data_IF_959786665036
#
_entry.id   IF_959786665036
#
_cell.length_a   1.000
_cell.length_b   1.000
_cell.length_c   1.000
_cell.angle_alpha   90.00
_cell.angle_beta   90.00
_cell.angle_gamma   90.00
#
_symmetry.space_group_name_H-M   'P 1'
#
loop_
_entity.id
_entity.type
_entity.pdbx_description
1 polymer ?
#
# COMPACT_ATOMS: atom_id res chain seq x y z
N UNK A 1 -19.26 -16.76 16.62
CA UNK A 1 -17.90 -17.31 16.19
C UNK A 1 -17.72 -16.75 14.76
N UNK A 2 -17.09 -15.49 14.90
CA UNK A 2 -16.19 -15.06 13.71
C UNK A 2 -15.52 -16.03 12.77
N UNK A 3 -15.91 -16.10 11.72
CA UNK A 3 -15.07 -16.69 10.54
C UNK A 3 -14.00 -15.90 9.54
N UNK A 4 -12.94 -15.77 9.84
CA UNK A 4 -11.98 -15.12 8.93
C UNK A 4 -11.39 -15.99 7.63
N UNK A 5 -12.22 -15.36 5.78
CA UNK A 5 -12.29 -16.11 4.83
C UNK A 5 -11.05 -15.28 4.18
N UNK A 6 -9.76 -16.30 4.23
CA UNK A 6 -9.05 -15.53 3.10
C UNK A 6 -9.61 -15.18 1.43
N UNK A 7 -9.61 -13.95 1.35
CA UNK A 7 -9.86 -13.32 0.05
C UNK A 7 -9.19 -13.56 -0.94
N UNK A 8 -7.88 -12.61 -0.72
CA UNK A 8 -6.42 -12.97 -1.58
C UNK A 8 -5.27 -13.29 -1.09
N UNK A 9 -4.53 -13.45 -1.79
CA UNK A 9 -2.83 -12.85 -1.41
C UNK A 9 -2.06 -12.38 -2.49
N UNK A 10 -1.85 -11.22 -2.18
CA UNK A 10 -1.13 -9.99 -2.50
C UNK A 10 0.53 -10.04 -2.80
N UNK A 11 1.29 -11.06 -2.84
CA UNK A 11 2.84 -11.09 -3.41
C UNK A 11 3.18 -12.58 -2.63
N UNK A 12 3.52 -13.08 -3.96
CA UNK A 12 4.56 -14.49 -3.55
C UNK A 12 6.08 -13.66 -3.16
N UNK A 13 7.03 -14.19 -2.88
CA UNK A 13 8.44 -14.23 -1.83
C UNK A 13 8.69 -12.99 -2.17
N UNK A 14 9.65 -12.37 -1.32
CA UNK A 14 10.73 -11.18 -0.61
C UNK A 14 10.17 -9.63 -2.27
N UNK A 15 10.27 -8.71 -1.66
CA UNK A 15 9.89 -8.25 -0.51
C UNK A 15 9.27 -8.53 0.28
N UNK A 16 9.75 -8.73 1.70
CA UNK A 16 8.40 -8.66 3.13
C UNK A 16 7.94 -7.36 3.26
N UNK A 17 6.56 -7.44 3.24
CA UNK A 17 5.52 -6.71 3.97
C UNK A 17 5.86 -5.90 5.35
N UNK A 18 6.20 -5.08 5.51
CA UNK A 18 6.67 -4.48 7.60
C UNK A 18 5.47 -3.69 7.65
N UNK A 19 4.77 -3.17 7.29
CA UNK A 19 3.74 -2.63 6.94
C UNK A 19 2.32 -2.05 6.08
N UNK A 20 1.25 -2.13 7.00
CA UNK A 20 -0.06 -2.27 5.94
C UNK A 20 -0.76 -0.73 6.91
N UNK A 21 -1.78 -0.32 5.94
CA UNK A 21 -2.13 1.36 5.96
C UNK A 21 -3.52 1.14 5.28
N UNK A 22 -4.34 1.53 5.26
CA UNK A 22 -5.95 1.44 4.92
C UNK A 22 -6.56 3.17 4.71
N UNK A 23 -6.95 3.15 3.26
CA UNK A 23 -7.33 4.49 3.02
C UNK A 23 -8.78 4.66 3.98
N UNK A 24 -9.01 5.72 4.43
CA UNK A 24 -9.97 6.32 5.85
C UNK A 24 -11.11 6.18 4.37
N UNK A 25 -10.93 6.47 3.23
CA UNK A 25 -12.43 7.14 2.63
C UNK A 25 -12.73 6.01 1.17
N UNK A 26 -11.57 5.17 1.45
CA UNK A 26 -11.97 3.70 0.37
C UNK A 26 -11.00 2.63 1.04
N UNK A 27 -12.66 1.90 1.52
CA UNK A 27 -11.47 0.57 2.04
C UNK A 27 -10.70 -0.02 0.94
N UNK A 28 -11.04 0.06 -0.38
CA UNK A 28 -10.32 -0.61 -1.50
C UNK A 28 -9.19 0.25 -1.48
N UNK A 29 -8.49 0.60 -1.16
CA UNK A 29 -6.86 1.02 -1.26
C UNK A 29 -6.16 1.14 -0.26
N UNK A 30 -5.45 0.05 0.35
CA UNK A 30 -4.57 -0.27 0.88
C UNK A 30 -3.05 0.36 0.43
N UNK A 31 -2.17 0.61 1.58
CA UNK A 31 -0.61 0.87 1.37
C UNK A 31 0.02 -0.14 1.61
N UNK A 32 0.99 -0.39 1.13
CA UNK A 32 1.94 -2.02 1.90
C UNK A 32 3.47 -1.71 1.87
N UNK A 33 4.00 -0.94 2.97
CA UNK A 33 5.21 -0.67 3.20
C UNK A 33 5.96 -2.14 3.29
N UNK A 34 7.12 -2.14 2.59
CA UNK A 34 8.06 -3.13 2.35
C UNK A 34 9.65 -2.88 2.74
N UNK A 35 10.32 -4.19 3.26
CA UNK A 35 11.65 -3.77 3.85
C UNK A 35 12.55 -3.18 3.17
N UNK A 36 12.31 -3.66 1.62
CA UNK A 36 13.03 -3.02 0.85
C UNK A 36 13.20 -0.81 0.90
N UNK A 37 12.44 -0.25 1.49
CA UNK A 37 11.55 1.08 1.52
C UNK A 37 11.32 1.67 0.37
N UNK A 38 10.11 0.57 -0.20
CA UNK A 38 9.50 0.83 -0.65
C UNK A 38 8.02 0.60 -0.43
N UNK A 39 6.87 1.30 -0.79
CA UNK A 39 6.17 1.60 -0.47
C UNK A 39 5.07 1.34 -1.95
N UNK A 40 4.04 0.38 -1.72
CA UNK A 40 2.56 -0.05 -2.70
C UNK A 40 1.55 0.50 -2.51
N UNK A 41 0.86 0.78 -3.40
CA UNK A 41 -0.43 1.43 -3.09
C UNK A 41 -1.61 0.39 -3.68
N UNK A 42 -2.39 -0.38 -3.68
CA UNK A 42 -3.06 -1.45 -4.44
C UNK A 42 -4.49 -1.00 -4.20
N UNK A 43 -5.48 -1.29 -5.04
CA UNK A 43 -6.54 -1.93 -4.70
C UNK A 43 -7.22 -3.05 -4.70
N UNK A 44 -7.60 -3.32 -3.82
CA UNK A 44 -8.43 -4.81 -3.22
C UNK A 44 -9.34 -4.98 -4.05
N UNK A 45 -10.38 -4.38 -4.89
CA UNK A 45 -11.05 -4.66 -5.75
C UNK A 45 -10.54 -5.51 -7.17
N UNK A 46 -9.55 -4.39 -7.61
CA UNK A 46 -8.92 -5.12 -9.42
C UNK A 46 -7.78 -5.74 -8.91
N UNK A 47 -7.23 -6.08 -7.71
CA UNK A 47 -6.24 -6.64 -7.43
C UNK A 47 -4.76 -6.39 -8.25
N UNK A 48 -4.67 -5.02 -8.22
CA UNK A 48 -3.52 -4.59 -8.80
C UNK A 48 -2.81 -3.57 -8.38
N UNK A 49 -1.66 -3.23 -8.28
CA UNK A 49 -0.93 -2.10 -8.15
C UNK A 49 -1.05 -1.29 -8.41
N UNK A 50 -1.63 -0.13 -8.08
CA UNK A 50 -2.08 1.24 -8.80
C UNK A 50 -0.59 1.95 -8.87
N UNK A 51 0.26 2.01 -7.94
CA UNK A 51 1.18 2.83 -7.84
C UNK A 51 2.57 2.06 -6.64
N UNK A 52 3.30 2.69 -7.35
CA UNK A 52 4.54 2.12 -6.37
C UNK A 52 6.14 3.10 -6.20
N UNK A 53 5.97 3.19 -5.02
CA UNK A 53 7.24 4.38 -4.90
C UNK A 53 8.28 4.02 -3.98
N UNK A 54 9.25 4.43 -3.52
CA UNK A 54 10.60 4.66 -2.88
C UNK A 54 9.87 5.36 -1.71
N UNK A 55 9.82 5.05 -0.54
CA UNK A 55 9.18 5.61 0.74
C UNK A 55 9.93 7.27 0.88
N UNK A 56 10.81 7.38 0.94
CA UNK A 56 11.22 8.61 0.90
C UNK A 56 11.36 9.87 -0.43
N UNK A 57 10.89 9.10 -1.53
CA UNK A 57 10.19 10.06 -2.47
C UNK A 57 8.90 10.74 -2.08
N UNK A 58 8.27 10.19 -1.58
CA UNK A 58 6.76 10.50 -0.97
C UNK A 58 6.62 11.32 -0.02
N UNK A 59 7.93 11.42 0.63
CA UNK A 59 7.89 12.93 1.83
C UNK A 59 8.38 14.19 0.81
N UNK A 60 9.29 14.30 -0.02
CA UNK A 60 9.28 15.23 -1.16
C UNK A 60 7.83 15.64 -2.01
N UNK A 61 6.78 14.63 -2.48
CA UNK A 61 6.32 14.65 -3.11
C UNK A 61 4.87 15.50 -2.18
N UNK A 62 5.01 15.28 -1.10
CA UNK A 62 3.58 15.59 -0.16
C UNK A 62 4.65 17.35 0.75
N UNK A 63 5.87 17.56 0.05
CA UNK A 63 6.81 18.97 0.34
C UNK A 63 6.22 19.71 -1.10
N UNK A 64 6.37 18.96 -2.04
CA UNK A 64 5.84 19.84 -3.22
C UNK A 64 4.15 20.23 -3.31
N UNK A 65 3.36 19.76 -2.88
CA UNK A 65 1.90 19.78 -2.61
C UNK A 65 1.37 20.55 -1.44
N UNK A 66 2.20 20.74 -0.60
CA UNK A 66 1.50 21.86 0.33
C UNK A 66 2.10 23.36 -0.22
N UNK A 67 2.77 23.96 -0.71
CA UNK A 67 2.92 24.88 -1.79
C UNK A 67 2.51 25.42 -3.48
N UNK A 68 1.14 25.02 -3.42
CA UNK A 68 0.60 24.72 -4.76
C UNK A 68 -1.29 25.71 -3.98
#
# INVERSE_FOLDING_TARGET
MMTFKRVRTFMPPPPAATYIAFHHQDNNIIAIGMDNSTIQIYNVHWMSCVWSTVGREMQRARSLQLWG
#
